data_IF_446937932521
#
_entry.id   IF_446937932521
#
_cell.length_a   1.000
_cell.length_b   1.000
_cell.length_c   1.000
_cell.angle_alpha   90.00
_cell.angle_beta   90.00
_cell.angle_gamma   90.00
#
_symmetry.space_group_name_H-M   'P 1'
#
loop_
_entity.id
_entity.type
_entity.pdbx_description
1 polymer ?
#
# COMPACT_ATOMS: atom_id res chain seq x y z
N UNK A 1 -5.83 25.04 -5.12
CA UNK A 1 -6.72 24.48 -5.33
C UNK A 1 -6.58 22.69 -4.93
N UNK A 2 -7.12 21.85 -3.89
CA UNK A 2 -6.51 20.86 -3.84
C UNK A 2 -7.46 19.60 -5.08
N UNK A 3 -8.48 19.84 -4.94
CA UNK A 3 -9.31 19.11 -5.78
C UNK A 3 -9.30 19.36 -7.59
N UNK A 4 -8.27 18.96 -7.87
CA UNK A 4 -8.23 18.77 -9.33
C UNK A 4 -8.44 17.93 -10.27
N UNK A 5 -9.09 17.69 -11.13
CA UNK A 5 -9.61 16.36 -12.16
C UNK A 5 -8.61 15.20 -12.30
N UNK A 6 -7.45 15.37 -11.73
CA UNK A 6 -6.70 14.41 -11.77
C UNK A 6 -6.65 13.71 -10.42
N UNK A 7 -6.67 14.60 -9.47
CA UNK A 7 -7.40 13.96 -7.88
C UNK A 7 -8.32 13.56 -7.69
N UNK A 8 -9.36 14.08 -8.22
CA UNK A 8 -10.90 13.57 -8.67
C UNK A 8 -10.87 11.81 -9.43
N UNK A 9 -10.19 12.15 -10.39
CA UNK A 9 -10.28 10.92 -11.36
C UNK A 9 -9.32 9.68 -10.32
N UNK A 10 -8.07 10.16 -9.51
CA UNK A 10 -7.85 9.07 -8.85
C UNK A 10 -8.62 8.52 -7.18
N UNK A 11 -9.46 9.10 -6.96
CA UNK A 11 -10.52 9.04 -5.90
C UNK A 11 -11.07 7.97 -6.45
N UNK A 12 -11.80 8.05 -7.52
CA UNK A 12 -12.73 7.53 -7.94
C UNK A 12 -12.01 5.94 -8.15
N UNK A 13 -10.86 5.66 -8.90
CA UNK A 13 -10.38 4.70 -9.31
C UNK A 13 -9.94 4.14 -7.79
N UNK A 14 -9.74 4.32 -6.73
CA UNK A 14 -8.78 4.05 -4.92
C UNK A 14 -10.31 3.57 -4.63
N UNK A 15 -12.11 3.97 -4.71
CA UNK A 15 -12.81 3.78 -4.16
C UNK A 15 -13.51 2.22 -4.95
N UNK A 16 -13.18 1.91 -6.33
CA UNK A 16 -13.55 1.15 -6.92
C UNK A 16 -12.30 0.09 -6.81
N UNK A 17 -11.08 0.13 -6.79
CA UNK A 17 -10.07 -0.56 -5.82
C UNK A 17 -10.75 -1.40 -4.54
N UNK A 18 -10.71 -0.10 -3.84
CA UNK A 18 -10.88 -0.81 -2.25
C UNK A 18 -12.35 -1.95 -2.22
N UNK A 19 -13.51 -1.72 -3.28
CA UNK A 19 -14.69 -2.51 -3.22
C UNK A 19 -14.09 -3.59 -4.06
N UNK A 20 -13.47 -3.79 -4.89
CA UNK A 20 -12.79 -5.28 -5.13
C UNK A 20 -11.97 -5.92 -4.31
N UNK A 21 -11.45 -5.22 -3.39
CA UNK A 21 -10.13 -6.23 -2.57
C UNK A 21 -11.13 -6.52 -1.24
N UNK A 22 -12.16 -5.78 -1.01
CA UNK A 22 -12.90 -5.95 -0.12
C UNK A 22 -13.79 -7.61 -0.47
N UNK A 23 -14.04 -7.35 -1.41
CA UNK A 23 -14.83 -8.53 -2.21
C UNK A 23 -13.70 -9.83 -2.43
N UNK A 24 -12.20 -9.75 -2.46
CA UNK A 24 -11.43 -10.57 -2.63
C UNK A 24 -11.14 -11.21 -1.10
N UNK A 25 -10.98 -10.65 -0.10
CA UNK A 25 -10.63 -10.72 1.43
C UNK A 25 -12.06 -11.94 1.69
N UNK A 26 -13.04 -11.60 1.35
CA UNK A 26 -14.03 -13.16 1.15
C UNK A 26 -14.18 -14.27 1.26
N UNK A 27 -13.27 -14.33 0.29
CA UNK A 27 -13.08 -15.71 -1.23
C UNK A 27 -12.17 -16.10 -0.62
N UNK A 28 -10.76 -15.91 -0.27
CA UNK A 28 -9.84 -16.62 -0.51
C UNK A 28 -8.90 -16.23 0.76
N UNK A 29 -9.19 -16.53 2.02
CA UNK A 29 -8.09 -16.31 3.04
C UNK A 29 -6.64 -16.71 3.06
N UNK A 30 -6.62 -18.09 2.35
CA UNK A 30 -5.14 -18.70 2.49
C UNK A 30 -4.03 -18.42 1.36
N UNK A 31 -4.73 -18.00 0.33
CA UNK A 31 -3.83 -17.38 -0.77
C UNK A 31 -3.62 -15.73 -0.18
N UNK A 32 -3.88 -15.29 0.44
CA UNK A 32 -4.35 -14.24 1.09
C UNK A 32 -3.39 -13.81 2.24
N UNK A 33 -3.06 -15.13 3.06
CA UNK A 33 -1.99 -15.49 4.16
C UNK A 33 -0.43 -15.37 3.48
N UNK A 34 -0.51 -15.86 2.58
CA UNK A 34 1.00 -16.13 1.43
C UNK A 34 1.56 -14.32 1.29
N UNK A 35 0.57 -13.47 0.33
CA UNK A 35 0.63 -12.43 0.09
C UNK A 35 0.99 -11.40 1.64
N UNK A 36 -0.02 -11.35 2.41
CA UNK A 36 0.49 -10.44 3.62
C UNK A 36 1.60 -10.91 4.10
N UNK A 37 2.48 -12.06 4.30
CA UNK A 37 3.58 -12.37 4.73
C UNK A 37 4.73 -11.79 3.44
N UNK A 38 4.37 -11.32 2.38
CA UNK A 38 5.52 -10.95 1.61
C UNK A 38 5.94 -9.79 1.42
N UNK A 39 4.31 -9.12 1.38
CA UNK A 39 4.06 -7.72 1.75
C UNK A 39 4.55 -6.89 2.84
N UNK A 40 4.37 -7.68 4.30
CA UNK A 40 5.11 -6.96 5.48
C UNK A 40 6.61 -7.64 5.61
N UNK A 41 7.25 -8.26 4.36
CA UNK A 41 8.63 -8.58 4.45
C UNK A 41 9.47 -7.28 3.69
N UNK A 42 8.60 -7.13 2.64
CA UNK A 42 8.93 -5.95 1.60
C UNK A 42 8.99 -4.50 2.28
N UNK A 43 7.53 -4.33 3.21
CA UNK A 43 8.03 -3.16 3.47
C UNK A 43 8.73 -2.67 4.90
N UNK A 44 8.91 -3.62 5.42
CA UNK A 44 10.00 -3.90 6.36
C UNK A 44 10.94 -3.71 6.22
N UNK A 45 11.56 -4.57 4.98
CA UNK A 45 13.02 -4.20 4.27
C UNK A 45 12.68 -2.46 3.73
N UNK A 46 11.98 -2.06 2.65
CA UNK A 46 12.05 -0.87 2.12
C UNK A 46 12.05 -0.08 3.10
N UNK A 47 11.55 -0.08 4.30
CA UNK A 47 11.12 1.29 5.66
C UNK A 47 12.70 1.89 6.24
N UNK A 48 13.33 0.61 5.75
CA UNK A 48 14.95 0.65 6.60
C UNK A 48 15.51 1.22 5.90
N UNK A 49 15.59 0.68 4.49
CA UNK A 49 16.42 0.96 3.52
C UNK A 49 16.58 2.49 3.49
N UNK A 50 15.00 2.93 3.05
CA UNK A 50 14.69 4.45 3.07
C UNK A 50 15.42 5.71 3.53
N UNK A 51 16.14 4.75 4.98
CA UNK A 51 16.76 5.71 6.58
C UNK A 51 18.62 4.80 6.10
N UNK A 52 18.85 3.97 5.22
CA UNK A 52 20.14 3.83 4.77
C UNK A 52 20.54 2.44 6.04
N UNK A 53 19.47 1.99 6.75
CA UNK A 53 19.62 0.55 7.53
C UNK A 53 19.30 -0.50 6.70
N UNK A 54 20.43 -1.27 6.43
CA UNK A 54 21.09 -2.41 5.86
C UNK A 54 20.77 -3.64 6.67
N UNK A 55 20.34 -4.67 6.36
CA UNK A 55 20.50 -6.26 6.92
C UNK A 55 20.39 -7.09 5.96
N UNK A 56 21.70 -8.15 6.20
CA UNK A 56 21.64 -9.30 4.95
C UNK A 56 20.46 -10.01 4.71
N UNK A 57 19.76 -10.31 3.39
CA UNK A 57 18.26 -10.84 2.94
C UNK A 57 17.81 -11.97 3.69
N UNK A 58 19.39 -13.09 4.14
CA UNK A 58 18.80 -14.00 5.07
C UNK A 58 18.41 -14.02 6.33
N UNK A 59 19.26 -13.12 6.71
CA UNK A 59 18.66 -12.32 8.21
C UNK A 59 18.04 -11.60 8.68
N UNK A 60 17.74 -10.88 7.34
CA UNK A 60 15.89 -10.02 7.59
C UNK A 60 14.90 -10.56 7.35
N UNK A 61 15.07 -11.87 6.65
CA UNK A 61 13.68 -12.75 6.23
C UNK A 61 13.60 -13.73 7.88
N UNK A 62 14.85 -13.57 8.56
CA UNK A 62 14.58 -14.77 10.09
C UNK A 62 14.35 -13.63 10.99
N UNK A 63 14.68 -12.21 10.84
CA UNK A 63 14.11 -11.91 12.16
C UNK A 63 12.71 -11.25 11.45
N UNK A 64 12.45 -10.84 10.43
CA UNK A 64 11.00 -10.74 9.95
C UNK A 64 9.58 -12.15 10.40
N UNK A 65 10.05 -13.35 9.33
CA UNK A 65 9.14 -13.86 9.91
C UNK A 65 9.45 -14.91 10.66
N UNK A 66 10.31 -15.16 11.27
CA UNK A 66 11.04 -16.10 12.23
C UNK A 66 11.18 -15.65 13.66
N UNK A 67 10.90 -13.97 13.89
CA UNK A 67 11.08 -12.94 14.82
C UNK A 67 12.30 -13.41 16.09
N UNK A 68 13.47 -13.78 15.33
CA UNK A 68 14.88 -14.29 16.02
C UNK A 68 15.49 -12.65 16.34
N UNK A 69 16.40 -12.79 17.55
CA UNK A 69 16.13 -11.90 18.56
C UNK A 69 17.43 -11.23 17.38
N UNK A 70 17.43 -9.57 17.38
CA UNK A 70 18.49 -8.52 16.80
C UNK A 70 19.65 -8.72 17.66
N UNK A 71 20.69 -8.76 16.80
CA UNK A 71 22.21 -8.68 17.40
C UNK A 71 23.03 -7.37 17.07
N UNK A 72 22.46 -6.79 15.90
CA UNK A 72 22.86 -5.64 15.83
C UNK A 72 22.13 -4.13 15.80
N UNK A 73 22.56 -3.26 15.76
CA UNK A 73 21.96 -2.06 15.93
C UNK A 73 20.53 -1.75 14.78
N UNK A 74 21.40 -2.41 13.80
CA UNK A 74 20.14 -1.94 12.49
C UNK A 74 19.17 -3.43 12.73
N UNK A 75 19.89 -4.41 12.83
CA UNK A 75 18.85 -5.52 13.22
C UNK A 75 17.93 -5.22 14.81
N UNK A 76 17.88 -4.00 15.43
CA UNK A 76 16.96 -3.80 16.03
C UNK A 76 16.25 -2.77 15.78
N UNK A 77 16.80 -1.93 14.89
CA UNK A 77 15.64 -0.97 14.03
C UNK A 77 14.91 -1.84 13.36
N UNK A 78 14.87 -2.45 12.62
CA UNK A 78 14.34 -3.63 11.86
C UNK A 78 13.29 -4.41 12.46
N UNK A 79 13.82 -4.89 13.86
CA UNK A 79 12.84 -5.54 15.03
C UNK A 79 11.93 -4.73 15.02
N UNK A 80 12.37 -3.48 15.59
CA UNK A 80 11.04 -2.56 15.99
C UNK A 80 10.09 -2.19 14.84
N UNK A 81 10.29 -2.17 13.93
CA UNK A 81 9.26 -1.48 12.79
C UNK A 81 8.77 -2.70 12.66
N UNK A 82 9.23 -4.01 12.37
CA UNK A 82 8.38 -5.01 12.21
C UNK A 82 7.31 -5.26 13.25
N UNK A 83 7.94 -4.89 14.46
CA UNK A 83 6.71 -5.38 15.62
C UNK A 83 5.77 -3.88 15.69
N UNK A 84 6.04 -3.20 15.51
CA UNK A 84 4.77 -2.27 15.49
C UNK A 84 3.90 -1.93 14.31
N UNK A 85 4.75 -2.44 13.24
CA UNK A 85 3.72 -2.59 11.50
C UNK A 85 3.24 -3.64 12.12
N UNK A 86 3.24 -4.70 12.79
CA UNK A 86 2.29 -6.41 13.04
C UNK A 86 1.39 -5.94 14.30
N UNK A 87 1.64 -4.82 14.86
CA UNK A 87 0.64 -4.34 15.87
C UNK A 87 -0.31 -3.36 15.56
N UNK A 88 0.00 -2.70 14.55
CA UNK A 88 -0.51 -1.81 13.80
C UNK A 88 -1.95 -2.63 12.60
N UNK A 89 -1.12 -3.62 11.89
CA UNK A 89 -1.95 -4.51 11.36
C UNK A 89 -2.86 -5.39 11.90
N UNK A 90 -2.81 -5.76 13.01
CA UNK A 90 -3.58 -6.46 13.80
C UNK A 90 -4.35 -5.88 15.11
N UNK A 91 -4.64 -4.40 15.07
CA UNK A 91 -5.34 -3.52 16.08
C UNK A 91 -5.72 -2.20 15.30
N UNK A 92 -5.62 -1.59 14.01
CA UNK A 92 -5.62 -0.38 13.90
C UNK A 92 -6.93 0.26 14.30
N UNK A 93 -8.42 -0.80 14.15
CA UNK A 93 -9.39 -0.10 14.89
C UNK A 93 -9.09 0.33 15.96
N UNK A 94 -8.35 -0.09 17.30
CA UNK A 94 -8.02 -0.02 18.28
C UNK A 94 -7.06 0.99 18.37
N UNK A 95 -6.40 1.48 17.55
CA UNK A 95 -5.10 2.24 17.48
C UNK A 95 -5.76 3.66 16.89
N UNK A 96 -6.72 5.00 18.11
CA UNK A 96 -6.69 6.07 17.08
C UNK A 96 -5.58 6.57 17.01
N UNK A 97 -5.31 7.90 16.16
CA UNK A 97 -4.36 8.77 15.82
C UNK A 97 -4.09 9.99 17.07
N UNK A 98 -3.75 9.32 18.02
CA UNK A 98 -3.75 10.12 19.36
C UNK A 98 -2.16 10.38 19.90
N UNK A 99 -2.24 11.42 20.29
CA UNK A 99 -0.70 11.82 20.45
C UNK A 99 0.33 10.92 21.50
N UNK A 100 -1.22 10.01 22.43
CA UNK A 100 -0.73 8.61 23.16
C UNK A 100 -0.12 7.75 22.22
N UNK A 101 -1.14 7.82 21.71
CA UNK A 101 -0.49 6.00 20.45
C UNK A 101 0.35 6.66 19.47
N UNK A 102 0.82 8.04 18.90
CA UNK A 102 1.73 7.83 18.45
C UNK A 102 3.26 7.73 19.54
N UNK A 103 3.36 8.05 20.68
CA UNK A 103 4.23 7.69 21.37
C UNK A 103 4.61 6.56 21.95
N UNK A 104 3.74 6.38 21.90
CA UNK A 104 3.26 4.33 22.38
C UNK A 104 3.90 3.80 21.36
N UNK A 105 3.64 4.12 19.74
CA UNK A 105 4.11 3.39 18.98
C UNK A 105 5.13 3.75 18.31
N UNK A 106 6.11 4.75 18.81
CA UNK A 106 7.63 5.58 18.51
C UNK A 106 8.37 4.75 19.95
N UNK A 107 7.92 4.62 21.25
CA UNK A 107 8.61 3.78 22.10
C UNK A 107 9.12 2.22 21.59
N UNK A 108 7.86 1.81 20.97
CA UNK A 108 7.73 0.31 20.83
C UNK A 108 8.94 0.27 19.33
N UNK A 109 8.54 0.77 18.19
CA UNK A 109 9.73 1.14 17.21
C UNK A 109 10.85 1.11 18.19
N UNK A 110 11.47 1.51 19.19
CA UNK A 110 12.55 1.61 20.12
C UNK A 110 13.24 0.35 20.99
N UNK A 111 12.29 -0.31 21.36
CA UNK A 111 12.06 -1.33 22.24
C UNK A 111 13.17 -1.74 22.66
N UNK A 112 14.16 -2.80 21.35
CA UNK A 112 15.07 -3.27 21.13
C UNK A 112 16.67 -2.55 21.52
N UNK A 113 16.43 -1.02 21.21
CA UNK A 113 17.60 -0.45 21.64
C UNK A 113 17.69 -0.10 22.86
N UNK A 114 17.85 -0.61 23.65
CA UNK A 114 17.92 -1.21 25.37
C UNK A 114 18.03 0.62 26.12
N UNK A 115 17.28 1.37 25.55
CA UNK A 115 17.41 2.76 26.81
C UNK A 115 16.11 3.55 25.89
N UNK A 116 15.67 4.52 26.70
CA UNK A 116 14.18 5.58 26.93
C UNK A 116 14.41 6.37 25.56
N UNK A 117 15.28 5.81 24.41
CA UNK A 117 15.15 6.66 23.35
C UNK A 117 13.64 7.20 22.57
N UNK A 118 12.84 6.01 22.90
CA UNK A 118 11.43 6.54 22.00
C UNK A 118 10.41 6.26 23.12
N UNK A 119 9.34 7.15 22.48
CA UNK A 119 8.08 7.80 23.45
C UNK A 119 8.48 9.33 24.01
N UNK A 120 9.24 9.89 23.83
CA UNK A 120 9.48 11.22 24.13
C UNK A 120 9.69 12.23 22.78
N UNK A 121 8.87 13.16 22.90
CA UNK A 121 9.19 14.57 22.37
C UNK A 121 10.53 14.45 22.48
N UNK A 122 11.12 15.22 20.97
CA UNK A 122 12.61 16.03 20.91
C UNK A 122 12.75 17.60 21.87
N UNK A 123 14.31 17.79 22.45
CA UNK A 123 14.02 18.36 23.28
C UNK A 123 14.41 20.02 22.35
N UNK A 124 13.25 20.70 21.67
CA UNK A 124 13.72 22.35 21.97
C UNK A 124 13.07 22.95 22.62
N UNK A 125 14.17 23.94 22.98
CA UNK A 125 13.67 24.84 23.73
C UNK A 125 12.85 25.84 23.06
N UNK A 126 11.80 25.88 23.50
CA UNK A 126 10.92 27.04 22.45
C UNK A 126 9.96 26.54 22.23
N UNK A 127 9.84 25.66 21.12
CA UNK A 127 8.55 25.27 20.34
C UNK A 127 7.39 24.03 20.80
N UNK A 128 6.69 24.11 21.06
CA UNK A 128 5.71 22.65 21.71
C UNK A 128 5.36 22.01 20.92
N UNK A 129 6.23 20.88 20.21
CA UNK A 129 6.05 20.08 19.68
C UNK A 129 4.87 18.74 20.13
N UNK A 130 4.56 18.89 21.05
CA UNK A 130 3.11 18.38 22.15
C UNK A 130 2.71 18.91 21.54
N UNK A 131 1.98 20.29 21.55
CA UNK A 131 0.90 21.06 20.97
C UNK A 131 0.70 20.72 20.00
N UNK A 132 1.38 21.19 19.16
CA UNK A 132 1.31 21.21 17.56
C UNK A 132 0.87 19.55 16.91
N UNK A 133 1.38 18.60 17.71
CA UNK A 133 1.12 16.90 17.27
C UNK A 133 -0.28 16.90 17.80
N UNK A 134 -1.03 17.20 19.43
CA UNK A 134 -1.93 17.47 19.77
C UNK A 134 -3.26 17.73 19.12
N UNK A 135 -3.01 19.24 18.37
CA UNK A 135 -3.50 20.08 17.14
C UNK A 135 -4.07 19.15 16.11
N UNK A 136 -2.57 18.47 15.26
CA UNK A 136 -2.70 17.76 14.55
C UNK A 136 -3.97 16.76 14.37
N UNK A 137 -3.16 16.20 15.33
CA UNK A 137 -4.05 15.28 16.05
C UNK A 137 -6.08 15.04 15.72
N UNK A 138 -6.26 16.27 16.50
CA UNK A 138 -7.46 16.54 16.99
C UNK A 138 -8.08 17.22 15.61
N UNK A 139 -7.60 18.03 14.87
CA UNK A 139 -7.93 18.50 13.90
C UNK A 139 -8.33 17.57 12.43
N UNK A 140 -7.41 16.41 12.34
CA UNK A 140 -7.88 15.21 11.61
C UNK A 140 -9.04 14.54 12.11
N UNK A 141 -9.16 14.21 13.38
CA UNK A 141 -10.02 13.89 14.06
C UNK A 141 -11.31 14.04 13.42
N UNK A 142 -11.60 15.47 14.08
CA UNK A 142 -12.34 16.31 13.75
C UNK A 142 -13.30 16.35 12.22
N UNK A 143 -12.24 16.38 11.31
CA UNK A 143 -12.03 16.23 9.55
C UNK A 143 -12.73 14.75 9.34
N UNK A 144 -12.47 13.60 10.00
CA UNK A 144 -12.90 12.37 10.00
C UNK A 144 -14.53 12.34 9.94
N UNK A 145 -15.01 13.01 10.85
CA UNK A 145 -16.31 13.51 11.52
C UNK A 145 -17.76 13.81 10.06
N UNK A 146 -16.85 14.60 9.28
CA UNK A 146 -17.16 15.03 8.31
C UNK A 146 -17.38 14.22 6.91
N UNK A 147 -18.90 13.96 6.46
CA UNK A 147 -18.79 12.43 5.73
C UNK A 147 -18.57 13.10 3.86
N UNK A 148 -18.62 14.57 4.23
CA UNK A 148 -18.18 15.19 2.68
C UNK A 148 -16.36 14.92 2.71
N UNK A 149 -16.03 14.83 3.40
CA UNK A 149 -14.21 14.78 3.68
C UNK A 149 -14.05 13.34 2.84
N UNK A 150 -13.34 13.47 2.22
CA UNK A 150 -12.77 12.06 2.15
C UNK A 150 -11.46 12.10 2.56
N UNK A 151 -11.49 10.39 3.03
CA UNK A 151 -10.00 10.52 4.20
C UNK A 151 -8.85 10.46 3.32
N UNK A 152 -8.91 9.80 2.33
CA UNK A 152 -7.60 9.88 1.43
C UNK A 152 -7.08 11.63 0.69
N UNK A 153 -7.95 12.40 1.30
CA UNK A 153 -7.20 14.48 1.09
C UNK A 153 -6.84 14.24 2.36
N UNK A 154 -7.45 13.54 3.30
CA UNK A 154 -6.82 14.77 4.86
C UNK A 154 -5.81 13.40 5.51
N UNK A 155 -5.45 12.05 4.60
CA UNK A 155 -4.04 11.36 5.11
C UNK A 155 -3.07 12.39 4.16
N UNK A 156 -2.69 12.64 3.66
CA UNK A 156 -1.68 13.37 2.50
C UNK A 156 -1.20 14.49 3.41
N UNK A 157 -2.16 15.43 4.02
CA UNK A 157 -2.72 16.49 4.53
C UNK A 157 -1.41 16.25 5.80
N UNK A 158 -2.22 15.32 6.88
CA UNK A 158 -1.57 14.82 7.72
C UNK A 158 -0.07 14.41 7.55
N UNK A 159 0.24 13.31 7.04
CA UNK A 159 1.58 13.14 6.57
C UNK A 159 2.71 14.43 6.30
N UNK A 160 2.34 15.86 5.83
CA UNK A 160 3.05 16.87 5.43
C UNK A 160 3.19 17.16 6.64
N UNK A 161 2.37 17.41 7.34
CA UNK A 161 1.90 18.21 9.05
C UNK A 161 3.03 17.26 10.20
N UNK A 162 2.90 16.36 10.03
CA UNK A 162 2.97 15.73 11.08
C UNK A 162 4.81 15.43 10.63
N UNK A 163 5.36 15.30 9.12
CA UNK A 163 6.96 15.67 8.86
C UNK A 163 7.60 16.94 9.10
N UNK A 164 6.48 17.81 8.99
CA UNK A 164 7.10 19.04 9.43
C UNK A 164 7.59 19.54 11.06
N UNK A 165 6.45 19.21 11.67
CA UNK A 165 6.22 19.15 13.33
C UNK A 165 7.37 18.45 13.55
N UNK A 166 7.69 16.94 13.07
CA UNK A 166 9.14 16.45 13.00
C UNK A 166 9.29 16.17 14.63
N UNK A 167 7.93 15.52 15.30
CA UNK A 167 8.16 15.84 16.71
C UNK A 167 9.14 14.97 17.88
N UNK A 168 10.09 14.02 16.67
CA UNK A 168 11.21 13.04 17.53
C UNK A 168 12.20 13.36 16.67
N UNK A 169 13.56 13.43 17.77
CA UNK A 169 14.88 13.15 17.37
C UNK A 169 15.42 12.66 16.32
N UNK A 170 14.76 11.48 16.25
CA UNK A 170 15.16 9.98 15.95
C UNK A 170 13.35 9.43 15.09
N UNK A 171 13.65 8.81 13.95
CA UNK A 171 12.46 8.08 13.47
C UNK A 171 11.46 8.14 13.09
N UNK A 172 11.50 9.89 12.99
CA UNK A 172 10.18 10.95 12.16
C UNK A 172 9.85 10.23 11.05
N UNK A 173 10.71 9.97 10.03
CA UNK A 173 10.28 8.68 8.89
C UNK A 173 10.04 7.90 9.21
N UNK A 174 10.06 7.00 9.58
CA UNK A 174 9.78 5.58 9.80
C UNK A 174 8.86 5.78 10.47
N UNK A 175 8.74 6.52 11.32
CA UNK A 175 7.09 6.56 12.41
C UNK A 175 5.89 7.41 11.21
N UNK A 176 6.19 8.21 10.23
CA UNK A 176 5.41 8.70 9.38
C UNK A 176 4.99 7.21 8.55
N UNK A 177 5.78 6.72 7.99
CA UNK A 177 5.15 5.35 7.32
C UNK A 177 4.52 4.83 7.98
N UNK A 178 4.72 4.34 9.04
CA UNK A 178 4.04 3.18 10.55
C UNK A 178 2.15 4.06 10.14
N UNK A 179 2.53 5.68 10.54
CA UNK A 179 1.23 6.29 10.32
C UNK A 179 0.48 6.38 9.42
N UNK A 180 1.04 6.35 8.29
CA UNK A 180 0.16 6.34 6.79
C UNK A 180 -0.34 4.80 6.65
N UNK A 181 0.35 3.64 7.02
CA UNK A 181 -0.26 2.79 7.26
C UNK A 181 -1.55 2.50 8.20
N UNK A 182 -1.44 2.96 9.46
CA UNK A 182 -2.52 2.98 10.11
C UNK A 182 -3.39 3.92 9.79
N UNK A 183 -3.51 4.41 9.68
CA UNK A 183 -4.86 6.01 8.59
C UNK A 183 -5.11 5.49 8.07
N UNK A 184 -4.55 4.99 6.79
CA UNK A 184 -5.30 4.33 5.85
C UNK A 184 -5.85 2.87 5.99
N UNK A 185 -5.15 1.95 7.17
CA UNK A 185 -6.25 1.11 7.31
C UNK A 185 -7.30 1.49 8.35
N UNK A 186 -7.11 2.31 9.17
CA UNK A 186 -8.31 2.77 9.83
C UNK A 186 -9.82 3.10 9.02
N UNK A 187 -9.42 3.61 7.34
CA UNK A 187 -9.94 4.30 6.58
C UNK A 187 -10.42 2.98 5.64
N UNK A 188 -10.06 2.25 6.02
CA UNK A 188 -10.33 1.02 5.06
C UNK A 188 -9.89 0.37 3.59
N UNK A 189 -8.47 1.03 3.51
CA UNK A 189 -7.54 0.94 2.50
C UNK A 189 -6.63 0.04 3.16
N UNK A 190 -6.73 -1.00 3.19
CA UNK A 190 -6.08 -1.96 3.70
C UNK A 190 -5.19 -2.66 2.96
N UNK A 191 -4.60 -1.74 1.24
CA UNK A 191 -4.27 -2.46 0.35
C UNK A 191 -2.02 -2.89 0.78
N UNK A 192 -1.95 -1.88 1.54
CA UNK A 192 -0.99 -2.10 2.22
C UNK A 192 -0.58 -3.21 3.05
N UNK A 193 -1.79 -3.89 3.42
CA UNK A 193 -1.01 -5.46 4.12
C UNK A 193 -0.98 -6.35 3.38
N UNK A 194 -1.35 -6.00 1.82
CA UNK A 194 -0.88 -6.80 0.87
C UNK A 194 0.04 -6.96 -0.66
N UNK A 195 0.38 -5.33 -0.45
CA UNK A 195 1.43 -4.64 -1.32
C UNK A 195 2.04 -3.74 -1.21
N UNK A 196 3.36 -3.65 -0.67
CA UNK A 196 3.71 -2.93 -0.28
C UNK A 196 3.98 -1.46 -0.62
N UNK A 197 3.79 -0.92 0.01
CA UNK A 197 3.24 0.96 -0.41
C UNK A 197 5.06 1.38 0.15
N UNK A 198 5.32 1.24 1.01
CA UNK A 198 6.97 1.47 1.63
C UNK A 198 8.01 0.88 0.52
N UNK A 199 7.83 -0.04 -0.52
CA UNK A 199 8.87 -0.42 -1.77
C UNK A 199 8.44 0.08 -2.50
N UNK A 200 7.10 0.90 -2.85
CA UNK A 200 7.04 1.77 -4.21
C UNK A 200 7.42 3.16 -3.99
N UNK A 201 7.56 3.61 -2.54
CA UNK A 201 7.92 5.13 -1.54
C UNK A 201 9.42 5.03 -2.13
N UNK A 202 10.42 3.69 -2.07
CA UNK A 202 11.55 3.27 -1.98
C UNK A 202 11.94 3.38 -3.49
N UNK A 203 11.29 2.61 -4.34
CA UNK A 203 11.42 3.08 -5.67
C UNK A 203 10.85 4.20 -6.12
N UNK A 204 10.15 5.37 -5.76
CA UNK A 204 10.62 6.55 -6.17
C UNK A 204 10.83 7.85 -5.56
N UNK A 205 11.71 7.10 -4.31
CA UNK A 205 12.51 7.74 -3.42
C UNK A 205 12.63 9.36 -4.24
N UNK A 206 12.72 9.44 -4.97
CA UNK A 206 13.35 11.00 -6.13
C UNK A 206 12.00 11.60 -6.17
N UNK A 207 10.73 11.34 -6.16
CA UNK A 207 9.62 11.81 -6.46
C UNK A 207 8.57 12.35 -5.22
N UNK A 208 8.63 10.94 -4.56
CA UNK A 208 9.07 11.23 -2.79
C UNK A 208 8.45 12.63 -2.25
N UNK A 209 10.28 12.61 -2.25
CA UNK A 209 11.25 13.48 -1.95
C UNK A 209 10.80 15.22 -2.21
N UNK A 210 10.57 14.95 -3.90
CA UNK A 210 10.77 16.08 -4.21
C UNK A 210 8.85 17.00 -4.22
N UNK A 211 8.16 15.63 -4.45
CA UNK A 211 6.31 16.04 -3.90
C UNK A 211 6.58 16.31 -2.37
N UNK A 212 6.99 15.71 -1.20
CA UNK A 212 6.91 16.21 0.34
C UNK A 212 7.48 17.72 0.19
N UNK A 213 8.29 18.02 -0.32
CA UNK A 213 9.79 19.32 -0.40
C UNK A 213 8.56 20.59 -0.99
N UNK A 214 7.60 20.46 -2.28
CA UNK A 214 7.28 20.94 -2.86
C UNK A 214 5.71 21.80 -2.02
N UNK A 215 5.31 20.78 -0.89
CA UNK A 215 4.00 20.34 -0.17
C UNK A 215 4.05 21.23 1.14
N UNK A 216 5.50 20.83 1.56
CA UNK A 216 6.06 21.36 2.80
C UNK A 216 6.59 23.12 2.59
N UNK A 217 6.82 23.84 1.38
CA UNK A 217 7.33 25.12 1.09
C UNK A 217 5.98 25.98 1.69
N UNK A 218 6.44 27.31 2.49
CA UNK A 218 6.11 27.86 3.15
C UNK A 218 4.60 27.41 4.71
N UNK A 219 5.29 25.90 4.61
CA UNK A 219 4.71 25.68 5.67
C UNK A 219 4.57 26.38 6.97
N UNK A 220 4.78 26.81 7.53
CA UNK A 220 5.34 27.24 8.75
C UNK A 220 4.87 28.92 8.82
N UNK A 221 4.14 28.98 7.64
CA UNK A 221 3.43 29.89 7.14
C UNK A 221 1.89 30.19 7.24
N UNK A 222 1.69 28.55 6.81
CA UNK A 222 0.33 28.78 6.91
C UNK A 222 -0.36 28.26 5.01
N UNK A 223 0.55 29.15 4.21
CA UNK A 223 0.47 28.97 2.83
C UNK A 223 0.68 27.94 2.21
N UNK A 224 1.43 26.70 2.52
CA UNK A 224 1.77 25.43 1.79
C UNK A 224 0.41 25.03 0.98
N UNK A 225 0.63 24.32 -0.09
CA UNK A 225 0.46 23.68 -1.31
C UNK A 225 0.36 22.07 -0.89
N UNK A 226 -0.99 21.50 -0.15
CA UNK A 226 -0.63 20.30 -0.43
C UNK A 226 -1.07 19.02 -1.28
N UNK A 227 -1.14 20.06 -2.68
CA UNK A 227 -1.26 19.13 -3.76
C UNK A 227 -0.83 18.22 -4.18
N UNK A 228 0.54 18.86 -4.22
CA UNK A 228 1.76 17.79 -5.46
C UNK A 228 1.93 16.37 -4.29
N UNK A 229 2.06 16.62 -2.96
CA UNK A 229 2.48 15.41 -1.92
C UNK A 229 0.54 14.54 -2.09
N UNK A 230 -0.25 15.48 -2.58
CA UNK A 230 -1.91 14.16 -2.49
C UNK A 230 -1.55 13.58 -3.96
N UNK A 231 -1.37 14.42 -4.88
CA UNK A 231 -1.30 13.38 -6.13
C UNK A 231 -0.13 12.43 -6.20
N UNK A 232 0.88 12.99 -5.51
CA UNK A 232 2.04 11.72 -5.51
C UNK A 232 1.49 10.73 -4.46
N UNK A 233 0.68 10.77 -3.33
CA UNK A 233 0.11 9.76 -2.70
C UNK A 233 -0.69 9.14 -3.22
N UNK A 234 -2.06 9.05 -3.95
CA UNK A 234 -3.22 8.91 -4.25
C UNK A 234 -2.34 7.85 -5.86
N UNK A 235 -0.98 8.05 -6.34
CA UNK A 235 -0.73 7.83 -7.66
C UNK A 235 0.27 6.70 -6.93
N UNK A 236 0.43 6.09 -5.75
CA UNK A 236 1.16 5.25 -4.81
C UNK A 236 0.01 4.24 -4.91
N UNK A 237 -0.87 4.64 -3.95
CA UNK A 237 -1.95 4.07 -3.70
C UNK A 237 -2.83 3.09 -4.98
N UNK A 238 -2.91 3.81 -5.95
CA UNK A 238 -2.92 3.42 -7.12
C UNK A 238 -2.53 1.80 -7.88
N UNK A 239 -1.11 2.18 -7.68
CA UNK A 239 0.05 1.63 -8.00
C UNK A 239 0.24 0.49 -7.05
N UNK A 240 -0.18 0.41 -5.71
CA UNK A 240 0.11 -0.74 -4.85
C UNK A 240 -1.36 -1.88 -5.12
N UNK A 241 -2.22 -0.95 -5.43
CA UNK A 241 -3.53 -1.63 -5.99
C UNK A 241 -3.36 -2.34 -7.20
N UNK A 242 -2.77 -2.21 -8.08
CA UNK A 242 -2.53 -2.66 -9.30
C UNK A 242 -1.79 -3.72 -9.58
N UNK A 243 -0.52 -3.68 -8.48
CA UNK A 243 0.30 -4.94 -7.75
C UNK A 243 -0.73 -6.21 -7.22
N UNK A 244 -1.23 -5.66 -6.37
CA UNK A 244 -1.92 -6.60 -5.51
C UNK A 244 -3.16 -7.14 -6.92
N UNK A 245 -3.90 -6.87 -7.48
CA UNK A 245 -4.45 -7.40 -8.25
C UNK A 245 -3.95 -8.43 -9.02
N UNK A 246 -2.58 -8.36 -9.91
CA UNK A 246 -2.04 -8.79 -10.55
C UNK A 246 -1.57 -10.19 -9.98
N UNK A 247 -0.92 -9.76 -8.59
CA UNK A 247 -0.54 -10.91 -7.75
C UNK A 247 -2.03 -12.08 -8.00
N UNK A 248 -2.91 -10.89 -6.80
CA UNK A 248 -4.02 -12.12 -6.18
C UNK A 248 -4.34 -12.34 -7.75
N UNK A 249 -4.38 -12.16 -9.33
CA UNK A 249 -4.96 -12.94 -10.11
C UNK A 249 -4.15 -14.20 -10.54
N UNK A 250 -2.68 -14.18 -10.07
CA UNK A 250 -1.71 -15.37 -10.40
C UNK A 250 -1.87 -16.28 -9.23
N UNK A 251 -2.48 -16.07 -8.08
CA UNK A 251 -2.86 -17.18 -6.80
C UNK A 251 -4.25 -17.76 -7.03
N UNK A 252 -4.81 -17.17 -7.62
CA UNK A 252 -6.27 -17.67 -7.96
C UNK A 252 -6.36 -18.56 -9.16
N UNK A 253 -5.81 -18.01 -9.96
CA UNK A 253 -5.09 -19.19 -11.16
C UNK A 253 -4.44 -20.55 -10.52
N UNK A 254 -3.43 -20.52 -9.97
CA UNK A 254 -2.87 -21.53 -9.23
C UNK A 254 -3.43 -23.11 -9.24
N UNK A 255 -4.61 -22.57 -8.45
CA UNK A 255 -5.63 -23.86 -8.22
C UNK A 255 -6.64 -24.21 -9.41
N UNK A 256 -6.54 -23.53 -10.77
CA UNK A 256 -7.44 -23.52 -11.24
C UNK A 256 -6.64 -24.50 -12.47
N UNK A 257 -7.13 -25.47 -13.31
CA UNK A 257 -6.83 -25.95 -14.70
C UNK A 257 -6.65 -24.99 -15.76
N UNK A 258 -5.79 -25.45 -16.55
CA UNK A 258 -5.18 -24.43 -17.86
C UNK A 258 -6.20 -23.93 -18.58
N UNK A 259 -7.55 -24.20 -18.88
CA UNK A 259 -8.26 -24.09 -19.74
C UNK A 259 -8.75 -22.85 -18.96
N UNK A 260 -9.28 -23.19 -17.48
CA UNK A 260 -10.31 -22.38 -16.72
C UNK A 260 -9.16 -21.16 -16.86
N UNK A 261 -8.09 -21.26 -16.10
CA UNK A 261 -7.25 -19.91 -16.84
C UNK A 261 -6.93 -19.01 -17.69
N UNK A 262 -7.14 -19.13 -18.93
CA UNK A 262 -7.30 -18.80 -19.99
C UNK A 262 -8.97 -18.45 -20.01
N UNK A 263 -10.14 -19.00 -19.67
CA UNK A 263 -11.23 -18.50 -19.83
C UNK A 263 -11.28 -17.37 -18.63
N UNK A 264 -10.95 -17.17 -17.38
CA UNK A 264 -10.99 -16.58 -16.47
C UNK A 264 -9.84 -14.89 -16.87
N UNK A 265 -8.68 -15.13 -17.47
CA UNK A 265 -8.10 -14.16 -18.49
C UNK A 265 -8.95 -13.32 -19.45
N UNK A 266 -9.94 -14.43 -20.13
CA UNK A 266 -10.65 -13.30 -21.24
C UNK A 266 -11.74 -12.38 -20.31
N UNK A 267 -12.49 -13.74 -19.61
CA UNK A 267 -13.40 -13.43 -18.77
C UNK A 267 -13.53 -11.61 -18.12
N UNK A 268 -12.30 -11.63 -17.29
CA UNK A 268 -11.70 -10.41 -16.71
C UNK A 268 -10.90 -9.42 -17.63
N UNK A 269 -10.82 -9.76 -18.78
CA UNK A 269 -10.00 -8.61 -19.77
C UNK A 269 -11.47 -7.44 -20.02
N UNK A 270 -11.55 -6.45 -20.16
CA UNK A 270 -12.43 -5.19 -20.77
C UNK A 270 -12.00 -5.36 -22.38
N UNK A 271 -13.15 -5.39 -22.84
CA UNK A 271 -13.47 -5.37 -24.51
C UNK A 271 -12.26 -6.70 -25.33
N UNK A 272 -12.09 -6.44 -26.06
CA UNK A 272 -11.29 -7.41 -26.76
C UNK A 272 -10.23 -7.76 -26.32
N UNK A 273 -9.69 -9.02 -26.68
CA UNK A 273 -7.82 -9.63 -25.82
C UNK A 273 -7.82 -10.68 -27.39
N UNK A 274 -6.59 -10.69 -27.85
CA UNK A 274 -6.01 -11.42 -28.42
C UNK A 274 -5.13 -12.65 -28.26
N UNK A 275 -5.00 -13.50 -29.45
CA UNK A 275 -4.24 -14.97 -28.24
C UNK A 275 -2.98 -14.46 -28.16
N UNK A 276 -1.95 -13.61 -28.50
CA UNK A 276 -1.10 -12.78 -27.88
C UNK A 276 -0.92 -12.93 -26.85
N UNK A 277 -2.41 -11.68 -26.27
CA UNK A 277 -2.09 -11.26 -25.29
C UNK A 277 -2.31 -12.27 -23.99
N UNK A 278 -3.35 -13.21 -24.11
CA UNK A 278 -3.58 -14.35 -23.16
C UNK A 278 -2.10 -15.41 -22.65
N UNK A 279 -1.26 -15.26 -24.28
CA UNK A 279 -0.05 -15.67 -24.13
C UNK A 279 0.76 -14.97 -23.20
N UNK A 280 0.89 -14.18 -23.22
CA UNK A 280 1.64 -13.00 -22.43
C UNK A 280 1.25 -13.04 -20.87
N UNK A 281 -0.17 -12.80 -20.93
CA UNK A 281 -0.59 -13.40 -19.34
C UNK A 281 -0.30 -14.75 -18.50
N UNK A 282 -0.11 -15.80 -19.59
CA UNK A 282 -0.08 -16.83 -19.17
C UNK A 282 0.68 -18.15 -19.83
N UNK A 283 2.46 -17.49 -19.28
CA UNK A 283 3.62 -17.88 -20.13
C UNK A 283 3.79 -19.12 -19.77
N UNK A 284 3.10 -20.10 -18.95
CA UNK A 284 3.23 -21.45 -18.59
C UNK A 284 2.40 -22.23 -19.27
N UNK A 285 1.49 -21.38 -19.68
CA UNK A 285 0.44 -22.54 -20.71
C UNK A 285 0.85 -22.43 -22.31
N UNK A 286 1.11 -23.85 -22.44
CA UNK A 286 1.15 -23.63 -24.23
C UNK A 286 0.40 -23.17 -25.14
N UNK A 287 0.53 -22.78 -26.29
CA UNK A 287 -0.14 -22.46 -27.60
C UNK A 287 -1.20 -23.29 -27.98
N UNK A 288 -1.13 -24.69 -28.10
CA UNK A 288 -2.22 -25.72 -28.06
C UNK A 288 -3.00 -25.59 -27.12
N UNK A 289 -2.72 -25.24 -25.66
CA UNK A 289 -3.92 -25.37 -24.97
C UNK A 289 -4.35 -24.49 -24.63
N UNK A 290 -3.84 -23.20 -24.82
CA UNK A 290 -4.91 -22.06 -25.05
C UNK A 290 -5.79 -22.46 -26.22
N UNK A 291 -5.09 -22.54 -27.54
CA UNK A 291 -6.12 -22.90 -28.36
C UNK A 291 -7.35 -23.66 -28.67
N UNK A 292 -6.75 -24.75 -27.59
CA UNK A 292 -8.17 -25.77 -27.17
C UNK A 292 -9.01 -24.69 -26.60
N UNK A 293 -8.51 -24.03 -25.47
CA UNK A 293 -9.57 -23.79 -24.34
C UNK A 293 -10.40 -22.70 -25.26
N UNK A 294 -9.85 -21.72 -26.35
CA UNK A 294 -10.69 -20.57 -27.11
C UNK A 294 -11.46 -21.45 -28.02
N UNK A 295 -11.62 -22.93 -28.49
CA UNK A 295 -11.94 -23.49 -29.33
C UNK A 295 -13.48 -23.82 -28.44
N UNK A 296 -13.17 -24.46 -27.41
CA UNK A 296 -14.13 -25.24 -26.31
C UNK A 296 -15.53 -23.73 -25.84
N UNK A 297 -14.41 -22.36 -25.62
CA UNK A 297 -15.48 -21.63 -25.00
C UNK A 297 -15.90 -20.65 -26.45
N UNK A 298 -15.38 -20.89 -27.33
CA UNK A 298 -16.35 -20.55 -28.40
C UNK A 298 -17.31 -21.68 -28.88
N UNK A 299 -17.28 -22.76 -28.60
CA UNK A 299 -18.07 -24.03 -28.82
C UNK A 299 -19.45 -23.83 -27.33
N UNK A 300 -18.94 -23.27 -26.59
CA UNK A 300 -19.56 -23.01 -25.34
C UNK A 300 -20.86 -21.36 -25.51
N UNK A 301 -20.39 -20.91 -26.55
CA UNK A 301 -20.60 -19.71 -26.57
C UNK A 301 -20.37 -18.85 -25.80
N UNK A 302 -19.72 -18.94 -24.58
CA UNK A 302 -19.00 -18.13 -23.54
C UNK A 302 -18.07 -16.77 -23.82
N UNK A 303 -17.25 -16.90 -25.59
CA UNK A 303 -16.75 -15.83 -26.34
C UNK A 303 -17.64 -15.79 -27.44
N UNK A 304 -17.28 -14.77 -28.12
CA UNK A 304 -17.30 -14.05 -29.53
C UNK A 304 -15.66 -13.85 -30.27
N UNK A 305 -15.64 -14.26 -31.03
CA UNK A 305 -14.22 -14.41 -31.94
C UNK A 305 -14.98 -12.83 -33.10
N UNK A 306 -13.70 -12.19 -33.11
CA UNK A 306 -13.91 -10.73 -33.67
C UNK A 306 -12.80 -10.81 -35.05
N UNK A 307 -12.75 -10.30 -35.83
CA UNK A 307 -12.15 -10.56 -37.29
C UNK A 307 -11.49 -11.55 -37.75
N UNK A 308 -10.53 -12.17 -38.38
CA UNK A 308 -10.01 -13.25 -39.28
C UNK A 308 -8.34 -12.95 -39.20
N UNK A 309 -7.50 -14.08 -39.14
CA UNK A 309 -6.28 -14.30 -39.39
C UNK A 309 -5.67 -13.57 -38.47
N UNK A 310 -4.32 -12.95 -38.92
CA UNK A 310 -3.15 -11.96 -37.95
C UNK A 310 -4.39 -11.23 -37.09
N UNK A 311 -5.43 -10.48 -37.26
CA UNK A 311 -6.43 -9.75 -36.68
C UNK A 311 -7.22 -10.48 -35.63
N UNK A 312 -7.43 -11.67 -35.59
CA UNK A 312 -8.71 -12.17 -34.39
C UNK A 312 -8.23 -11.58 -32.82
N UNK A 313 -9.10 -11.09 -32.35
CA UNK A 313 -9.48 -10.80 -31.04
C UNK A 313 -10.68 -11.97 -30.66
N UNK A 314 -10.63 -11.89 -29.37
CA UNK A 314 -11.88 -12.96 -28.77
C UNK A 314 -12.46 -12.06 -27.05
N UNK A 315 -14.50 -11.48 -27.48
CA UNK A 315 -14.65 -10.75 -26.50
C UNK A 315 -15.77 -11.69 -25.57
N UNK A 316 -15.74 -11.38 -23.97
CA UNK A 316 -16.35 -12.32 -23.42
C UNK A 316 -17.89 -11.74 -23.40
N UNK A 317 -19.04 -12.96 -23.85
CA UNK A 317 -20.28 -12.73 -23.94
C UNK A 317 -21.53 -12.56 -22.23
N UNK A 318 -20.60 -11.76 -21.48
CA UNK A 318 -21.25 -12.07 -20.53
C UNK A 318 -22.24 -13.08 -20.15
N UNK A 319 -22.94 -13.30 -18.53
CA UNK A 319 -23.49 -14.73 -18.23
C UNK A 319 -24.72 -14.24 -18.33
N UNK A 320 -25.72 -15.21 -19.45
CA UNK A 320 -26.96 -15.24 -19.80
C UNK A 320 -27.54 -15.84 -18.85
#
# INVERSE_FOLDING_TARGET
QLLTPEIVFRLTQLHEYKGRLNRLLETDAAALSEIKETAALQTVAASNRMEGITVAEDRLKKLILNKTNPQTDDEKKVAGYRDVLTSISANYDFLPPAPSTILQLHRDLYKFSGKTVGGNYKDTAGEPCAESLASLCNAFEQALQDPVLDPLLLIPMFMVDFLNIAPFDNGTERMSRLLLALLLYRSGYEVGQYSSIDAILLNTKASYDAALQRSSHNWAAGTNDYAPFTAYLLNTLVTAYKSFDEIATRLTAKGLSKPDRVRDIIKLHQGEITKSEILKQCPDISQITVQRALADLLNNKHITKIGGGRYTSYIWNGEN
#
